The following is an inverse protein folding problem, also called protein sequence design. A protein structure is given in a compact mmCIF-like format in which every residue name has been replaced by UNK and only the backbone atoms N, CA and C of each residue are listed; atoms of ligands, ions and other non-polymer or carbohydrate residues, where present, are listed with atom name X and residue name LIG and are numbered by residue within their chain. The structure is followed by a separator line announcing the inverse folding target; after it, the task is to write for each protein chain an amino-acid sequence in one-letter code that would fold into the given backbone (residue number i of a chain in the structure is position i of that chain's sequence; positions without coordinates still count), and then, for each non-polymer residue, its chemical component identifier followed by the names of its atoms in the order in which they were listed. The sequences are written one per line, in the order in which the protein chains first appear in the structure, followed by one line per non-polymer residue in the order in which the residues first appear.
data_IF_440849156040
#
_entry.id   IF_440849156040
#
_cell.length_a   1.000
_cell.length_b   1.000
_cell.length_c   1.000
_cell.angle_alpha   90.00
_cell.angle_beta   90.00
_cell.angle_gamma   90.00
#
_symmetry.space_group_name_H-M   'P 1'
#
loop_
_entity.id
_entity.type
_entity.pdbx_description
1 polymer ?
#
# COMPACT_ATOMS: atom_id res chain seq x y z
N UNK A 1 -12.00 47.29 -32.05
CA UNK A 1 -11.51 45.71 -32.13
C UNK A 1 -13.20 45.67 -32.60
N UNK A 2 -12.92 44.54 -33.40
CA UNK A 2 -13.85 43.60 -34.47
C UNK A 2 -14.84 42.77 -33.93
N UNK A 3 -16.06 42.69 -33.00
CA UNK A 3 -16.82 41.89 -32.26
C UNK A 3 -17.77 41.15 -33.12
N UNK A 4 -17.87 39.75 -32.99
CA UNK A 4 -18.99 38.69 -33.52
C UNK A 4 -20.31 38.40 -32.74
N UNK A 5 -21.44 38.31 -33.40
CA UNK A 5 -22.40 38.08 -32.67
C UNK A 5 -22.52 36.59 -31.91
N UNK A 6 -23.03 36.80 -31.05
CA UNK A 6 -23.34 35.25 -30.07
C UNK A 6 -23.74 34.38 -31.78
N UNK A 7 -24.47 34.24 -32.65
CA UNK A 7 -24.43 33.45 -33.86
C UNK A 7 -23.64 32.99 -34.43
N UNK A 8 -22.58 34.15 -34.75
CA UNK A 8 -21.26 33.96 -35.38
C UNK A 8 -20.34 33.03 -34.62
N UNK A 9 -20.46 33.28 -33.43
CA UNK A 9 -19.40 32.78 -32.50
C UNK A 9 -20.05 31.17 -32.42
N UNK A 10 -21.23 30.43 -32.16
CA UNK A 10 -21.89 29.20 -32.11
C UNK A 10 -21.66 28.85 -33.68
N UNK A 11 -21.56 29.60 -34.90
CA UNK A 11 -20.98 28.66 -35.57
C UNK A 11 -19.50 28.30 -35.89
N UNK A 12 -18.56 29.53 -35.26
CA UNK A 12 -17.14 28.70 -35.21
C UNK A 12 -16.76 27.78 -34.40
N UNK A 13 -17.81 27.85 -33.67
CA UNK A 13 -17.37 26.93 -32.28
C UNK A 13 -18.19 25.51 -32.22
N UNK A 14 -18.92 25.66 -33.24
CA UNK A 14 -19.73 24.22 -33.55
C UNK A 14 -20.43 23.80 -32.70
N UNK A 15 -20.91 24.95 -31.62
CA UNK A 15 -22.03 24.62 -30.81
C UNK A 15 -23.44 25.94 -30.95
N UNK A 16 -24.30 25.60 -29.83
CA UNK A 16 -25.92 26.22 -30.12
C UNK A 16 -25.34 27.59 -29.60
N UNK A 17 -26.26 28.39 -30.11
CA UNK A 17 -26.76 29.59 -29.70
C UNK A 17 -26.88 29.97 -28.62
N UNK A 18 -27.60 28.92 -28.08
CA UNK A 18 -27.72 28.96 -26.38
C UNK A 18 -26.94 28.71 -25.55
N UNK A 19 -25.90 28.15 -26.16
CA UNK A 19 -24.62 27.70 -25.08
C UNK A 19 -23.75 29.03 -25.10
N UNK A 20 -23.81 29.75 -26.52
CA UNK A 20 -23.10 30.98 -26.13
C UNK A 20 -23.64 31.84 -25.64
N UNK A 21 -24.68 31.92 -25.87
CA UNK A 21 -25.47 33.18 -24.44
C UNK A 21 -25.22 32.82 -23.00
N UNK A 22 -25.30 30.79 -22.76
CA UNK A 22 -25.19 30.63 -21.32
C UNK A 22 -23.83 30.83 -20.78
N UNK A 23 -22.42 30.84 -21.93
CA UNK A 23 -20.96 30.87 -21.56
C UNK A 23 -21.13 32.82 -21.42
N UNK A 24 -21.24 33.70 -21.57
CA UNK A 24 -21.46 34.51 -22.05
C UNK A 24 -22.24 35.52 -20.59
N UNK A 25 -23.26 34.81 -19.83
CA UNK A 25 -24.04 35.14 -18.46
C UNK A 25 -23.05 34.76 -17.97
N UNK A 26 -22.19 33.23 -17.78
CA UNK A 26 -21.42 32.90 -16.39
C UNK A 26 -19.98 33.63 -16.79
N UNK A 27 -19.75 34.76 -17.18
CA UNK A 27 -18.36 35.40 -17.47
C UNK A 27 -17.44 34.28 -17.80
N UNK A 28 -17.24 33.81 -18.71
CA UNK A 28 -16.84 32.02 -19.24
C UNK A 28 -15.80 32.76 -20.67
N UNK A 29 -16.41 34.21 -21.63
CA UNK A 29 -16.18 34.31 -22.07
C UNK A 29 -15.18 35.82 -22.29
N UNK A 30 -13.98 35.40 -22.35
CA UNK A 30 -13.20 36.76 -22.02
C UNK A 30 -13.47 37.86 -23.00
N UNK A 31 -14.06 38.89 -22.22
CA UNK A 31 -14.26 40.43 -23.14
C UNK A 31 -15.42 40.13 -23.81
N UNK A 32 -16.33 39.40 -23.66
CA UNK A 32 -17.83 39.50 -23.77
C UNK A 32 -18.26 40.69 -23.21
N UNK A 33 -19.20 41.34 -23.79
CA UNK A 33 -19.57 42.76 -23.33
C UNK A 33 -21.51 42.10 -23.93
N UNK A 34 -22.38 43.34 -22.58
CA UNK A 34 -23.67 42.91 -23.06
C UNK A 34 -23.79 44.45 -23.42
N UNK A 35 -24.78 44.41 -24.61
CA UNK A 35 -25.27 45.95 -25.57
C UNK A 35 -27.06 45.47 -25.27
N UNK A 36 -27.54 46.06 -24.44
CA UNK A 36 -28.97 45.93 -24.21
C UNK A 36 -29.33 44.49 -23.86
N UNK A 37 -29.89 43.99 -25.17
CA UNK A 37 -30.06 42.44 -24.53
C UNK A 37 -29.60 41.51 -25.38
N UNK A 38 -28.79 41.80 -25.97
CA UNK A 38 -27.19 41.42 -26.78
C UNK A 38 -26.05 41.30 -26.41
N UNK A 39 -25.35 40.12 -26.66
CA UNK A 39 -24.24 39.77 -26.29
C UNK A 39 -23.23 40.17 -27.65
N UNK A 40 -22.47 40.26 -27.52
CA UNK A 40 -20.86 41.13 -28.37
C UNK A 40 -19.78 40.08 -27.45
N UNK A 41 -19.15 39.40 -28.61
CA UNK A 41 -17.96 38.77 -28.46
C UNK A 41 -16.38 39.05 -28.88
N UNK A 42 -15.36 39.60 -28.66
CA UNK A 42 -14.29 40.00 -29.52
C UNK A 42 -14.70 38.92 -30.48
N UNK A 43 -13.59 39.36 -31.83
CA UNK A 43 -13.26 38.26 -32.79
C UNK A 43 -12.75 37.21 -32.92
N UNK A 44 -11.40 37.80 -32.01
CA UNK A 44 -9.98 36.82 -31.32
C UNK A 44 -10.46 35.92 -30.50
N UNK A 45 -11.69 35.68 -29.99
CA UNK A 45 -11.75 34.86 -28.63
C UNK A 45 -11.98 33.73 -28.84
N UNK A 46 -11.36 32.37 -28.24
CA UNK A 46 -11.60 31.42 -28.15
C UNK A 46 -12.31 30.46 -27.81
N UNK A 47 -13.00 29.54 -28.23
CA UNK A 47 -13.99 28.87 -27.49
C UNK A 47 -13.39 28.28 -26.15
N UNK A 48 -14.49 29.17 -25.21
CA UNK A 48 -14.12 28.30 -23.33
C UNK A 48 -14.30 26.72 -23.38
N UNK A 49 -13.21 26.63 -22.87
CA UNK A 49 -13.27 25.08 -22.36
C UNK A 49 -15.03 24.30 -21.81
N UNK A 50 -15.23 23.58 -22.63
CA UNK A 50 -16.41 22.94 -22.43
C UNK A 50 -16.54 22.09 -20.91
N UNK A 51 -16.70 22.23 -19.96
CA UNK A 51 -16.42 21.17 -18.95
C UNK A 51 -17.57 19.98 -18.93
N UNK A 52 -17.80 19.30 -19.54
CA UNK A 52 -18.83 18.31 -20.18
C UNK A 52 -18.57 17.60 -20.80
N UNK A 53 -17.39 17.01 -21.24
CA UNK A 53 -16.56 16.19 -21.93
C UNK A 53 -16.15 14.98 -20.64
N UNK A 54 -17.07 13.94 -20.44
CA UNK A 54 -16.58 13.05 -19.90
C UNK A 54 -14.85 12.64 -20.10
N UNK A 55 -14.73 12.76 -19.11
CA UNK A 55 -12.76 12.28 -18.87
C UNK A 55 -12.67 11.11 -19.47
N UNK A 56 -12.63 10.69 -20.61
CA UNK A 56 -12.01 9.95 -21.89
C UNK A 56 -10.59 10.14 -21.16
N UNK A 57 -10.18 9.05 -20.16
CA UNK A 57 -8.65 8.65 -19.41
C UNK A 57 -8.02 8.41 -20.86
N UNK A 58 -7.54 9.83 -21.64
CA UNK A 58 -6.13 10.15 -21.95
C UNK A 58 -5.70 9.77 -20.40
N UNK A 59 -5.11 8.59 -20.78
CA UNK A 59 -4.15 8.02 -20.29
C UNK A 59 -3.12 8.64 -20.11
N UNK A 60 -2.00 9.83 -19.59
CA UNK A 60 -0.98 10.99 -19.61
C UNK A 60 -0.24 10.35 -20.31
N UNK A 61 -0.84 10.39 -21.94
CA UNK A 61 0.62 10.34 -22.93
C UNK A 61 1.36 11.57 -22.96
N UNK A 62 2.65 11.32 -22.00
CA UNK A 62 3.96 12.37 -22.02
C UNK A 62 3.79 13.55 -20.92
N UNK A 63 3.42 12.61 -19.40
CA UNK A 63 4.09 13.37 -18.74
C UNK A 63 5.42 13.10 -18.61
N UNK A 64 6.37 12.37 -19.32
CA UNK A 64 7.45 12.44 -19.40
C UNK A 64 8.51 13.48 -19.99
N UNK A 65 7.97 14.62 -21.09
CA UNK A 65 8.67 15.40 -21.70
C UNK A 65 9.56 16.79 -20.59
N UNK A 66 8.61 16.96 -19.50
CA UNK A 66 9.22 18.28 -18.54
C UNK A 66 10.81 17.30 -18.07
N UNK A 67 11.16 16.08 -18.09
CA UNK A 67 12.15 15.79 -16.98
C UNK A 67 13.74 15.12 -18.30
N UNK A 68 13.03 15.42 -19.80
CA UNK A 68 13.71 14.63 -20.59
C UNK A 68 15.18 15.87 -21.32
N UNK A 69 15.34 16.68 -20.84
CA UNK A 69 16.32 18.13 -21.21
C UNK A 69 16.32 18.43 -19.70
N UNK A 70 17.01 17.97 -18.57
CA UNK A 70 18.19 18.81 -17.50
C UNK A 70 19.26 19.05 -18.43
N UNK A 71 20.01 19.11 -19.42
CA UNK A 71 21.66 19.41 -19.79
C UNK A 71 21.74 20.61 -18.59
N UNK A 72 22.49 19.89 -18.07
CA UNK A 72 23.83 20.84 -17.19
C UNK A 72 23.33 21.22 -15.65
N UNK A 73 22.18 20.46 -15.35
CA UNK A 73 22.25 20.46 -13.61
C UNK A 73 22.01 19.50 -12.59
N UNK A 74 22.99 18.23 -12.80
CA UNK A 74 23.29 17.49 -12.36
C UNK A 74 23.26 17.34 -10.81
N UNK A 75 23.84 18.98 -10.31
CA UNK A 75 23.94 19.01 -9.03
C UNK A 75 22.85 19.69 -8.57
N UNK A 76 21.70 20.30 -9.09
CA UNK A 76 20.17 20.46 -8.42
C UNK A 76 19.42 19.30 -8.45
N UNK A 77 19.23 18.36 -9.48
CA UNK A 77 19.20 16.75 -9.65
C UNK A 77 19.19 15.87 -8.24
N UNK A 78 20.39 16.55 -7.71
CA UNK A 78 20.85 15.70 -7.03
C UNK A 78 20.71 16.40 -5.37
N UNK A 79 20.46 17.82 -5.57
CA UNK A 79 19.79 18.22 -3.70
C UNK A 79 18.36 17.87 -4.20
N UNK A 80 17.18 17.97 -5.11
CA UNK A 80 16.30 17.45 -4.82
C UNK A 80 15.74 16.28 -4.29
N UNK A 81 16.82 15.04 -5.28
CA UNK A 81 16.48 13.91 -4.45
C UNK A 81 17.01 13.52 -3.25
N UNK A 82 17.97 14.20 -2.79
CA UNK A 82 18.47 14.26 -1.37
C UNK A 82 17.88 14.67 -0.48
N UNK A 83 16.69 15.55 -0.76
CA UNK A 83 15.85 16.36 0.33
C UNK A 83 14.38 16.10 0.06
N UNK A 84 13.86 14.95 -1.38
CA UNK A 84 12.68 14.02 -1.43
C UNK A 84 12.48 13.25 -0.56
N UNK A 85 10.84 14.29 0.15
CA UNK A 85 10.26 13.16 1.23
C UNK A 85 10.29 11.40 1.29
N UNK A 86 9.91 11.18 0.25
CA UNK A 86 9.85 9.47 -0.14
C UNK A 86 11.84 9.19 -0.69
N UNK A 87 11.63 7.77 0.03
CA UNK A 87 12.73 6.95 -0.37
C UNK A 87 12.76 6.92 -2.26
N UNK A 88 14.19 7.02 -2.68
CA UNK A 88 14.62 7.32 -3.92
C UNK A 88 16.22 6.54 -4.18
N UNK A 89 15.91 5.64 -5.19
CA UNK A 89 17.14 4.98 -5.60
C UNK A 89 17.64 5.31 -6.60
N UNK A 90 18.81 5.59 -7.46
CA UNK A 90 18.87 5.92 -8.77
C UNK A 90 20.38 5.05 -9.23
N UNK A 91 19.91 4.54 -10.36
CA UNK A 91 21.46 3.70 -11.18
C UNK A 91 21.56 3.95 -12.17
N UNK A 92 22.87 3.56 -12.22
CA UNK A 92 23.68 3.68 -13.73
C UNK A 92 22.94 2.71 -14.96
N UNK A 93 22.85 3.15 -15.89
CA UNK A 93 22.87 1.74 -17.14
C UNK A 93 22.64 0.75 -17.16
N UNK A 94 24.06 0.17 -16.37
CA UNK A 94 24.05 -1.08 -16.21
C UNK A 94 23.37 -1.63 -14.67
N UNK A 95 23.05 -1.03 -14.29
CA UNK A 95 22.42 -1.31 -12.80
C UNK A 95 22.48 -0.94 -11.33
N UNK A 96 23.85 -0.08 -11.58
CA UNK A 96 24.98 -0.19 -10.75
C UNK A 96 24.23 1.22 -10.39
N UNK A 97 23.93 1.44 -8.20
CA UNK A 97 23.43 2.42 -7.71
C UNK A 97 24.23 3.30 -7.60
N UNK A 98 23.80 4.37 -7.82
CA UNK A 98 25.39 5.89 -8.14
C UNK A 98 24.46 6.78 -6.97
N UNK A 99 23.36 6.67 -6.76
CA UNK A 99 22.60 7.75 -5.96
C UNK A 99 21.34 7.06 -5.09
N UNK A 100 21.62 7.75 -3.89
CA UNK A 100 20.12 6.87 -2.37
C UNK A 100 19.75 8.40 -1.95
N UNK A 101 18.82 8.63 -0.85
CA UNK A 101 18.43 9.90 -0.16
C UNK A 101 18.34 9.48 1.27
N UNK A 102 18.19 10.35 2.13
CA UNK A 102 18.08 10.25 3.31
C UNK A 102 16.93 9.57 3.66
N UNK A 103 15.69 9.39 2.99
CA UNK A 103 14.30 8.96 3.19
C UNK A 103 14.67 7.89 3.11
N UNK A 104 15.42 6.99 1.80
CA UNK A 104 16.00 5.20 2.24
C UNK A 104 16.89 5.01 3.03
N UNK A 105 17.54 5.76 3.50
CA UNK A 105 18.83 5.44 4.95
C UNK A 105 17.88 5.24 6.21
N UNK A 106 16.61 6.35 5.93
CA UNK A 106 16.03 6.16 7.47
C UNK A 106 14.84 4.92 7.51
N UNK A 107 14.64 4.29 6.25
CA UNK A 107 13.54 3.61 6.48
C UNK A 107 13.94 2.27 6.94
N UNK A 108 15.07 1.96 6.22
CA UNK A 108 15.60 0.87 6.13
C UNK A 108 16.92 0.79 7.20
N UNK A 109 16.88 2.05 8.25
CA UNK A 109 17.90 1.93 9.08
C UNK A 109 19.58 1.99 8.82
N UNK A 110 19.53 2.40 7.30
CA UNK A 110 21.04 1.80 7.15
C UNK A 110 21.83 3.41 7.49
N UNK A 111 23.43 2.69 8.14
CA UNK A 111 23.78 3.91 8.60
C UNK A 111 24.41 4.95 8.03
N UNK A 112 24.85 4.51 6.58
CA UNK A 112 25.53 5.14 5.74
C UNK A 112 25.16 4.65 3.91
N UNK A 113 25.50 5.33 3.44
CA UNK A 113 25.10 5.66 1.72
C UNK A 113 26.33 4.66 1.04
N UNK A 114 27.57 4.83 2.09
CA UNK A 114 29.02 3.91 1.50
C UNK A 114 28.99 2.88 1.50
N UNK A 115 27.97 1.99 1.66
CA UNK A 115 27.39 0.53 1.77
C UNK A 115 26.64 0.08 0.42
N UNK A 116 26.20 1.22 -0.26
CA UNK A 116 25.24 1.19 -1.22
C UNK A 116 25.77 1.64 -2.37
N UNK A 117 26.22 2.63 -2.59
CA UNK A 117 26.57 3.28 -3.66
C UNK A 117 27.82 2.63 -4.11
N UNK A 118 27.78 2.62 -5.46
CA UNK A 118 28.97 2.02 -6.33
C UNK A 118 29.39 0.20 -5.71
N UNK A 119 28.11 -0.39 -5.00
CA UNK A 119 28.54 -1.53 -4.81
C UNK A 119 26.90 -2.44 -4.73
N UNK A 120 26.10 -2.06 -4.97
CA UNK A 120 25.17 -2.46 -4.99
C UNK A 120 24.62 -1.81 -6.87
N UNK A 121 24.04 -3.51 -7.09
CA UNK A 121 23.51 -3.80 -9.05
C UNK A 121 22.34 -3.90 -8.64
N UNK A 122 21.15 -3.30 -9.39
CA UNK A 122 19.52 -3.74 -9.08
C UNK A 122 19.32 -5.47 -9.84
N UNK A 123 20.05 -4.78 -10.89
CA UNK A 123 20.07 -5.78 -12.20
C UNK A 123 20.58 -7.39 -11.69
N UNK A 124 21.29 -7.02 -11.01
CA UNK A 124 21.93 -8.38 -10.39
C UNK A 124 21.72 -9.18 -8.85
N UNK A 125 20.56 -8.34 -8.50
CA UNK A 125 20.14 -8.45 -7.20
C UNK A 125 19.35 -9.49 -7.17
N UNK A 126 19.03 -10.81 -6.52
CA UNK A 126 18.55 -11.88 -6.13
C UNK A 126 17.26 -11.85 -5.92
N UNK A 127 17.40 -10.75 -4.43
CA UNK A 127 16.21 -10.15 -3.89
C UNK A 127 15.32 -9.51 -5.41
N UNK A 128 15.16 -9.09 -5.85
CA UNK A 128 14.08 -8.68 -6.72
C UNK A 128 13.40 -10.21 -7.08
N UNK A 129 14.09 -11.43 -7.39
CA UNK A 129 13.20 -12.99 -7.76
C UNK A 129 12.60 -13.11 -6.96
N UNK A 130 12.15 -12.83 -5.54
CA UNK A 130 11.49 -13.02 -4.35
C UNK A 130 10.41 -11.91 -4.43
N UNK A 131 10.29 -10.52 -5.22
CA UNK A 131 9.39 -9.70 -5.34
C UNK A 131 7.66 -10.41 -5.48
N UNK A 132 7.88 -10.58 -6.61
CA UNK A 132 6.75 -10.76 -7.58
C UNK A 132 7.18 -11.34 -8.72
N UNK A 133 5.97 -12.47 -9.32
CA UNK A 133 6.65 -12.98 -10.82
C UNK A 133 6.84 -12.05 -11.81
N UNK A 134 8.27 -12.30 -12.52
CA UNK A 134 8.84 -11.45 -13.40
C UNK A 134 9.03 -10.05 -13.03
N UNK A 135 9.12 -9.93 -11.76
CA UNK A 135 9.50 -8.83 -11.31
C UNK A 135 11.25 -7.90 -11.66
N UNK A 136 11.83 -9.16 -12.29
CA UNK A 136 13.03 -9.00 -12.53
C UNK A 136 13.29 -8.44 -14.42
N UNK A 137 12.02 -9.24 -14.33
CA UNK A 137 11.96 -8.54 -16.38
C UNK A 137 11.62 -6.93 -16.40
N UNK A 138 10.10 -7.00 -15.80
CA UNK A 138 9.71 -5.61 -15.10
C UNK A 138 11.07 -4.97 -15.10
N UNK A 139 11.89 -4.88 -14.09
CA UNK A 139 12.51 -3.69 -13.87
C UNK A 139 13.52 -3.78 -14.94
N UNK A 140 13.83 -4.77 -15.89
CA UNK A 140 14.99 -5.03 -17.14
C UNK A 140 14.03 -3.70 -18.01
N UNK A 141 12.62 -3.47 -18.30
CA UNK A 141 12.06 -3.21 -19.36
C UNK A 141 12.39 -1.33 -18.49
N UNK A 142 12.77 -1.08 -17.66
CA UNK A 142 13.11 0.17 -17.38
C UNK A 142 14.24 0.53 -17.17
N UNK A 143 15.29 -0.16 -17.21
CA UNK A 143 16.45 -0.07 -18.32
C UNK A 143 16.48 0.28 -19.72
N UNK A 144 15.80 -0.15 -20.48
CA UNK A 144 15.11 -0.21 -21.71
C UNK A 144 14.23 0.98 -22.30
N UNK A 145 14.02 1.86 -20.86
CA UNK A 145 13.05 3.12 -21.50
C UNK A 145 11.93 3.21 -21.07
N UNK A 146 11.63 1.76 -20.48
CA UNK A 146 9.74 2.33 -20.53
C UNK A 146 9.90 2.45 -18.90
N UNK A 147 8.44 3.14 -18.10
CA UNK A 147 8.33 3.74 -17.12
C UNK A 147 7.45 1.99 -16.43
N UNK A 148 7.85 1.56 -15.56
CA UNK A 148 7.57 0.65 -14.85
C UNK A 148 6.68 1.04 -13.73
N UNK A 149 5.81 0.31 -12.75
CA UNK A 149 5.15 0.44 -11.78
C UNK A 149 4.92 -1.07 -10.88
N UNK A 150 5.23 -1.20 -9.43
CA UNK A 150 4.71 -2.10 -8.86
C UNK A 150 4.14 -1.65 -7.97
N UNK A 151 2.33 -2.31 -7.54
CA UNK A 151 1.65 -1.93 -6.64
C UNK A 151 1.60 -2.82 -5.14
N UNK A 152 1.67 -2.44 -4.08
CA UNK A 152 1.64 -3.20 -3.14
C UNK A 152 2.38 -4.37 -2.81
N UNK A 153 3.71 -3.93 -3.10
CA UNK A 153 4.38 -4.64 -3.36
C UNK A 153 5.09 -5.22 -1.78
N UNK A 154 5.05 -6.39 -1.02
CA UNK A 154 5.41 -6.95 -0.13
C UNK A 154 6.43 -7.27 -0.30
N UNK A 155 7.95 -6.05 0.68
CA UNK A 155 9.00 -6.16 0.79
C UNK A 155 9.70 -7.04 1.23
N UNK A 156 10.81 -8.13 1.01
CA UNK A 156 11.16 -8.85 1.79
C UNK A 156 12.06 -8.54 3.01
N UNK A 157 11.40 -8.10 3.83
CA UNK A 157 12.43 -7.73 4.91
C UNK A 157 13.28 -8.38 5.70
N UNK A 158 13.03 -9.84 6.16
CA UNK A 158 14.60 -10.72 6.55
C UNK A 158 15.08 -10.89 5.77
N UNK A 159 15.09 -10.74 4.30
CA UNK A 159 16.26 -10.97 3.20
C UNK A 159 16.81 -9.58 3.37
N UNK A 160 16.42 -8.45 3.44
CA UNK A 160 16.98 -7.28 3.34
C UNK A 160 17.89 -7.01 4.94
N UNK A 161 17.36 -7.26 5.95
CA UNK A 161 18.12 -7.13 7.02
C UNK A 161 19.35 -8.04 7.13
N UNK A 162 19.18 -9.30 6.74
CA UNK A 162 20.18 -10.18 6.97
C UNK A 162 21.35 -10.03 5.93
N UNK A 163 21.22 -9.19 4.74
CA UNK A 163 21.73 -8.66 3.13
C UNK A 163 22.94 -7.47 4.04
N UNK A 164 21.62 -6.71 4.12
CA UNK A 164 22.67 -5.21 4.98
C UNK A 164 23.17 -5.02 6.45
N UNK A 165 22.83 -5.78 7.12
CA UNK A 165 23.64 -6.13 8.54
C UNK A 165 22.47 -5.05 9.34
N UNK A 166 21.32 -4.53 8.43
CA UNK A 166 20.24 -3.82 9.32
C UNK A 166 20.44 -4.15 10.52
N UNK A 167 19.70 -3.42 11.71
CA UNK A 167 19.80 -3.40 13.12
C UNK A 167 18.33 -3.90 12.98
N UNK A 168 17.43 -4.29 13.65
CA UNK A 168 16.12 -4.29 13.83
C UNK A 168 15.17 -3.42 13.50
N UNK A 169 14.07 -3.41 12.49
CA UNK A 169 13.14 -2.46 12.01
C UNK A 169 12.20 -2.96 12.54
N UNK A 170 11.57 -1.18 12.50
CA UNK A 170 10.38 -1.08 13.22
C UNK A 170 8.81 -1.85 13.35
N UNK A 171 8.99 -2.48 11.35
CA UNK A 171 8.27 -3.59 10.97
C UNK A 171 8.34 -5.16 11.01
N UNK A 172 7.54 -5.59 10.79
CA UNK A 172 7.92 -7.14 10.54
C UNK A 172 7.52 -7.11 8.66
N UNK A 173 6.61 -6.57 8.45
CA UNK A 173 6.58 -6.10 6.97
C UNK A 173 6.27 -4.70 6.34
N UNK A 174 6.70 -4.27 5.23
CA UNK A 174 6.39 -3.10 4.57
C UNK A 174 5.56 -3.57 3.42
N UNK A 175 4.79 -2.75 2.99
CA UNK A 175 4.15 -2.89 1.40
C UNK A 175 4.46 -1.34 0.73
N UNK A 176 5.25 -1.75 -0.59
CA UNK A 176 6.04 -0.61 -1.51
C UNK A 176 4.86 -0.51 -2.62
N UNK A 177 4.45 0.90 -3.36
CA UNK A 177 4.06 1.27 -4.41
C UNK A 177 5.59 1.47 -5.23
N UNK A 178 6.60 0.87 -5.71
CA UNK A 178 7.52 1.59 -6.57
C UNK A 178 7.21 1.73 -8.00
N UNK A 179 7.92 3.10 -8.38
CA UNK A 179 7.88 3.69 -9.78
C UNK A 179 9.23 3.74 -10.26
N UNK A 180 9.53 2.96 -11.49
CA UNK A 180 10.71 2.88 -11.66
C UNK A 180 10.48 3.63 -13.21
N UNK A 181 11.73 4.86 -13.63
CA UNK A 181 11.37 5.76 -14.86
C UNK A 181 13.24 5.74 -15.12
N UNK A 182 13.20 5.93 -16.70
CA UNK A 182 14.43 6.16 -17.17
C UNK A 182 14.47 7.45 -17.41
N UNK A 183 15.97 8.18 -16.96
CA UNK A 183 16.34 9.53 -17.18
C UNK A 183 17.38 9.73 -18.33
N UNK A 184 16.68 10.61 -19.41
CA UNK A 184 17.86 10.54 -21.07
C UNK A 184 18.58 11.45 -20.49
N UNK A 185 20.00 11.32 -21.45
CA UNK A 185 20.78 13.21 -21.41
C UNK A 185 20.09 13.91 -22.82
N UNK A 186 20.49 14.76 -23.20
CA UNK A 186 20.46 15.31 -24.16
C UNK A 186 20.51 14.76 -25.77
N UNK A 187 21.40 13.53 -25.81
CA UNK A 187 21.52 12.89 -26.46
C UNK A 187 20.42 11.80 -26.95
N UNK A 188 19.71 11.82 -26.16
CA UNK A 188 18.08 10.63 -25.78
C UNK A 188 18.84 9.11 -25.68
N UNK A 189 20.03 9.31 -25.11
CA UNK A 189 20.36 7.91 -24.19
C UNK A 189 20.29 7.76 -22.98
N UNK A 190 20.45 6.31 -22.53
CA UNK A 190 19.71 6.48 -20.95
C UNK A 190 20.54 6.82 -20.32
N UNK A 191 20.77 7.58 -19.20
CA UNK A 191 21.64 8.43 -18.74
C UNK A 191 21.35 7.34 -16.83
N UNK A 192 19.95 7.78 -16.79
CA UNK A 192 19.62 6.74 -14.97
C UNK A 192 18.27 6.22 -15.33
N UNK A 193 18.28 5.20 -14.34
CA UNK A 193 16.96 5.11 -13.96
C UNK A 193 16.27 5.05 -12.30
N UNK A 194 15.56 5.69 -12.14
CA UNK A 194 15.14 6.29 -10.77
C UNK A 194 14.34 5.72 -10.39
N UNK A 195 14.37 5.13 -8.98
CA UNK A 195 12.99 4.28 -8.62
C UNK A 195 12.48 5.16 -7.31
N UNK A 196 11.22 5.41 -7.34
CA UNK A 196 10.98 5.96 -5.80
C UNK A 196 9.88 5.15 -5.46
N UNK A 197 9.98 4.79 -4.01
CA UNK A 197 9.15 4.19 -3.15
C UNK A 197 8.33 4.89 -2.53
N UNK A 198 6.96 4.17 -2.56
CA UNK A 198 5.71 5.09 -1.77
C UNK A 198 5.19 3.94 -0.96
N UNK A 199 5.72 4.14 0.62
CA UNK A 199 4.74 3.04 1.34
C UNK A 199 3.64 2.85 1.60
N UNK A 200 2.78 1.84 1.41
CA UNK A 200 1.50 1.79 1.09
C UNK A 200 1.27 0.98 2.48
N UNK A 201 1.53 0.57 3.02
CA UNK A 201 1.33 -0.50 4.62
C UNK A 201 2.64 -0.65 4.99
N UNK A 202 2.51 -0.46 6.62
CA UNK A 202 3.35 -0.83 7.49
C UNK A 202 2.91 -1.60 8.81
N UNK A 203 3.47 -2.40 8.89
CA UNK A 203 3.02 -3.65 10.04
C UNK A 203 3.65 -3.90 11.19
N UNK A 204 3.78 -3.70 12.53
CA UNK A 204 4.35 -4.14 13.51
C UNK A 204 4.20 -5.64 14.00
N UNK A 205 4.60 -6.93 13.52
CA UNK A 205 4.65 -8.05 14.01
C UNK A 205 4.08 -8.07 15.65
N UNK A 206 4.53 -7.73 16.55
CA UNK A 206 4.70 -7.41 17.88
C UNK A 206 3.74 -6.66 18.44
N UNK A 207 3.59 -5.66 17.79
CA UNK A 207 2.07 -4.82 18.80
C UNK A 207 0.57 -5.80 18.11
N UNK A 208 0.37 -5.68 16.68
CA UNK A 208 -0.28 -6.86 16.25
C UNK A 208 -0.95 -7.71 16.95
N UNK A 209 0.17 -8.22 16.83
CA UNK A 209 -0.47 -10.02 18.13
C UNK A 209 -0.56 -9.64 19.12
N UNK A 210 -0.02 -8.83 19.80
CA UNK A 210 -0.64 -8.23 21.29
C UNK A 210 -2.38 -7.62 21.46
N UNK A 211 -2.31 -7.16 20.35
CA UNK A 211 -4.22 -6.76 20.23
C UNK A 211 -4.57 -7.33 19.68
N UNK A 212 -4.27 -8.84 18.45
CA UNK A 212 -4.79 -9.82 18.27
C UNK A 212 -5.14 -10.58 19.23
N UNK A 213 -4.42 -10.95 20.45
CA UNK A 213 -4.35 -12.20 21.62
C UNK A 213 -5.69 -10.64 22.42
N UNK A 214 -5.61 -10.26 22.54
CA UNK A 214 -6.46 -9.02 23.54
C UNK A 214 -8.10 -9.14 22.85
N UNK A 215 -7.89 -9.24 21.12
CA UNK A 215 -9.43 -9.44 20.39
C UNK A 215 -9.88 -10.84 20.62
N UNK A 216 -9.30 -11.84 20.58
CA UNK A 216 -9.47 -12.99 20.44
C UNK A 216 -10.37 -13.15 22.38
N UNK A 217 -9.08 -12.80 23.12
CA UNK A 217 -9.58 -12.73 24.26
C UNK A 217 -10.54 -12.36 24.90
N UNK A 218 -11.17 -11.70 24.27
CA UNK A 218 -12.56 -10.60 24.73
C UNK A 218 -13.58 -11.17 24.03
N UNK A 219 -13.70 -11.61 22.92
CA UNK A 219 -14.46 -12.46 21.84
C UNK A 219 -14.61 -13.80 21.76
N UNK A 220 -13.93 -14.76 23.03
CA UNK A 220 -13.95 -16.07 23.28
C UNK A 220 -14.83 -16.62 23.38
N UNK A 221 -16.19 -16.11 23.69
CA UNK A 221 -17.68 -16.56 23.72
C UNK A 221 -18.23 -16.64 22.63
N UNK A 222 -17.82 -16.17 21.34
CA UNK A 222 -18.32 -15.80 20.13
C UNK A 222 -17.72 -17.44 19.08
N UNK A 223 -18.47 -17.93 17.97
CA UNK A 223 -17.75 -18.59 17.22
C UNK A 223 -16.46 -17.78 16.80
N UNK A 224 -15.37 -18.20 16.64
CA UNK A 224 -13.86 -18.11 16.08
C UNK A 224 -14.34 -17.97 14.33
N UNK A 225 -14.51 -16.45 14.29
CA UNK A 225 -13.89 -15.55 12.96
C UNK A 225 -12.61 -15.59 12.77
N UNK A 226 -11.70 -16.26 11.86
CA UNK A 226 -10.41 -15.53 11.28
C UNK A 226 -10.09 -14.49 10.68
N UNK A 227 -11.25 -14.51 10.07
CA UNK A 227 -11.05 -12.80 8.89
C UNK A 227 -11.63 -11.57 9.82
N UNK A 228 -12.52 -11.83 11.15
CA UNK A 228 -12.65 -10.80 12.11
C UNK A 228 -11.56 -10.69 12.71
N UNK A 229 -11.16 -11.74 13.61
CA UNK A 229 -9.40 -11.65 13.87
C UNK A 229 -8.05 -10.89 13.19
N UNK A 230 -7.96 -11.64 12.32
CA UNK A 230 -7.23 -10.89 11.53
C UNK A 230 -7.55 -9.12 10.76
N UNK A 231 -9.02 -8.82 10.72
CA UNK A 231 -9.30 -7.48 10.33
C UNK A 231 -8.98 -6.23 11.57
N UNK A 232 -9.02 -6.70 12.79
CA UNK A 232 -9.15 -6.44 14.33
C UNK A 232 -7.54 -5.66 14.26
N UNK A 233 -6.54 -6.08 13.31
CA UNK A 233 -5.37 -5.47 13.59
C UNK A 233 -5.02 -5.14 12.20
N UNK A 234 -6.03 -5.00 11.24
CA UNK A 234 -6.03 -4.56 9.87
C UNK A 234 -4.82 -5.40 8.95
N UNK A 235 -5.04 -6.52 9.42
CA UNK A 235 -4.29 -7.52 8.26
C UNK A 235 -5.45 -8.26 7.72
N UNK A 236 -4.95 -9.03 6.19
CA UNK A 236 -5.34 -10.20 5.65
C UNK A 236 -5.05 -11.19 6.46
N UNK A 237 -6.36 -12.38 6.17
CA UNK A 237 -6.04 -13.58 6.64
C UNK A 237 -4.91 -14.67 6.55
N UNK A 238 -4.06 -14.48 5.32
CA UNK A 238 -3.58 -14.96 5.32
C UNK A 238 -1.90 -14.65 6.26
N UNK A 239 -2.02 -13.20 6.02
CA UNK A 239 -1.28 -12.48 6.65
C UNK A 239 -1.11 -12.58 8.07
N UNK A 240 -2.15 -12.49 8.95
CA UNK A 240 -2.31 -12.57 9.76
C UNK A 240 -1.93 -13.79 10.59
N UNK A 241 -2.30 -14.91 10.06
CA UNK A 241 -1.81 -16.52 9.94
C UNK A 241 -0.61 -16.53 10.56
N UNK A 242 0.16 -15.88 9.70
CA UNK A 242 1.68 -16.12 9.62
C UNK A 242 2.25 -15.49 10.65
N UNK A 243 1.86 -14.07 10.90
CA UNK A 243 2.62 -13.27 12.02
C UNK A 243 1.86 -14.21 13.17
N UNK A 244 0.79 -14.76 13.53
CA UNK A 244 0.17 -14.76 14.79
C UNK A 244 1.10 -16.25 15.31
N UNK A 245 1.36 -17.26 13.71
CA UNK A 245 2.01 -18.86 14.47
C UNK A 245 3.74 -17.81 14.56
N UNK A 246 4.38 -16.64 13.55
CA UNK A 246 5.60 -16.51 14.38
C UNK A 246 6.17 -16.34 15.54
N UNK A 247 4.21 -15.13 15.88
CA UNK A 247 4.91 -15.23 17.62
C UNK A 247 4.41 -15.84 18.73
N UNK A 248 3.69 -16.18 18.29
CA UNK A 248 2.70 -17.32 19.88
C UNK A 248 3.41 -18.66 19.29
N UNK A 249 3.77 -19.42 18.19
CA UNK A 249 4.41 -20.97 17.88
C UNK A 249 2.82 -21.43 17.77
N UNK A 250 1.79 -20.37 17.29
CA UNK A 250 0.58 -21.52 17.69
C UNK A 250 -0.32 -21.04 16.14
N UNK A 251 -1.34 -21.50 15.97
CA UNK A 251 -2.68 -20.97 14.93
C UNK A 251 -3.41 -19.84 15.68
N UNK A 252 -4.05 -19.14 14.91
CA UNK A 252 -4.76 -18.13 15.90
C UNK A 252 -5.79 -18.74 16.35
N UNK A 253 -6.96 -19.84 15.33
CA UNK A 253 -7.70 -21.29 16.09
C UNK A 253 -7.14 -21.83 17.39
N UNK A 254 -6.48 -22.30 17.63
CA UNK A 254 -5.41 -22.93 18.27
C UNK A 254 -5.60 -22.36 19.37
N UNK A 255 -4.68 -21.06 19.77
CA UNK A 255 -5.13 -19.81 20.80
C UNK A 255 -6.31 -19.71 21.22
N UNK A 256 -7.16 -19.83 20.64
CA UNK A 256 -8.85 -19.49 20.93
C UNK A 256 -9.33 -20.68 21.80
N UNK A 257 -8.74 -21.83 21.09
CA UNK A 257 -9.03 -22.96 21.76
C UNK A 257 -8.78 -23.11 23.05
N UNK A 258 -7.38 -22.41 23.46
CA UNK A 258 -6.78 -22.28 24.82
C UNK A 258 -6.94 -21.70 25.83
N UNK A 259 -7.66 -20.56 25.00
CA UNK A 259 -8.22 -19.44 25.52
C UNK A 259 -9.77 -20.08 26.72
N UNK A 260 -10.57 -20.91 25.05
CA UNK A 260 -12.02 -22.11 25.73
C UNK A 260 -11.44 -22.69 26.53
N UNK A 261 -10.58 -23.60 26.79
CA UNK A 261 -10.39 -24.52 27.60
C UNK A 261 -9.90 -24.41 29.11
N UNK A 262 -9.43 -23.29 28.79
CA UNK A 262 -8.59 -21.84 30.39
C UNK A 262 -10.14 -21.86 30.86
N UNK A 263 -11.19 -21.43 30.16
CA UNK A 263 -12.27 -20.58 30.79
C UNK A 263 -13.04 -21.56 31.03
N UNK A 264 -13.50 -23.16 30.19
CA UNK A 264 -14.35 -23.98 30.57
C UNK A 264 -13.20 -24.83 32.03
N UNK A 265 -12.21 -24.60 32.50
CA UNK A 265 -11.47 -25.11 33.65
C UNK A 265 -12.12 -24.25 34.62
N UNK A 266 -11.41 -23.16 34.09
CA UNK A 266 -12.73 -21.88 35.46
C UNK A 266 -14.15 -22.65 35.59
N UNK A 267 -14.61 -22.70 34.89
CA UNK A 267 -16.02 -23.50 35.11
C UNK A 267 -16.35 -24.63 35.93
N UNK A 268 -15.59 -25.23 35.29
CA UNK A 268 -15.59 -26.92 36.13
C UNK A 268 -14.58 -27.03 37.12
N UNK A 269 -14.36 -26.03 38.00
CA UNK A 269 -14.25 -25.47 40.06
C UNK A 269 -15.39 -25.60 40.14
N UNK A 270 -16.62 -25.47 39.46
CA UNK A 270 -18.01 -24.80 40.13
C UNK A 270 -18.43 -25.73 40.29
N UNK A 271 -18.89 -26.62 41.79
CA UNK A 271 -19.52 -27.79 41.67
C UNK A 271 -20.84 -27.40 41.67
N UNK A 272 -21.39 -26.15 41.57
CA UNK A 272 -22.82 -26.23 41.42
C UNK A 272 -23.16 -26.37 39.93
N UNK A 273 -22.53 -26.43 39.05
CA UNK A 273 -22.40 -26.65 37.89
C UNK A 273 -22.47 -27.90 37.06
N UNK A 274 -23.42 -28.48 36.58
CA UNK A 274 -23.10 -29.91 35.86
C UNK A 274 -22.24 -29.52 34.58
N UNK A 275 -21.42 -31.03 34.42
CA UNK A 275 -20.27 -30.81 33.38
C UNK A 275 -20.97 -30.49 31.90
N UNK A 276 -22.44 -30.66 31.47
CA UNK A 276 -22.79 -30.01 30.72
C UNK A 276 -23.19 -28.38 30.55
N UNK A 277 -23.63 -27.77 31.90
CA UNK A 277 -23.92 -26.62 31.91
C UNK A 277 -22.42 -25.91 32.03
N UNK A 278 -21.21 -26.35 32.52
CA UNK A 278 -19.89 -25.41 32.57
C UNK A 278 -19.59 -25.25 30.96
N UNK A 279 -20.09 -26.53 30.07
CA UNK A 279 -19.68 -26.10 28.74
C UNK A 279 -20.53 -25.53 28.00
N UNK A 280 -21.77 -25.52 28.43
CA UNK A 280 -23.04 -24.20 27.91
C UNK A 280 -22.52 -22.92 28.20
N UNK A 281 -21.95 -22.74 29.28
CA UNK A 281 -21.49 -21.43 29.97
C UNK A 281 -20.07 -20.96 29.17
N UNK A 282 -19.33 -21.63 28.36
CA UNK A 282 -18.65 -21.29 27.40
C UNK A 282 -19.05 -21.64 25.82
N UNK A 283 -20.17 -21.34 25.61
CA UNK A 283 -20.84 -21.98 24.61
C UNK A 283 -20.12 -23.10 23.56
N UNK A 284 -20.09 -23.92 24.61
CA UNK A 284 -19.72 -25.45 23.72
C UNK A 284 -20.87 -26.38 23.80
N UNK A 285 -21.08 -27.02 23.23
CA UNK A 285 -22.09 -28.19 23.51
C UNK A 285 -21.40 -29.25 24.09
N UNK A 286 -21.67 -29.89 24.99
CA UNK A 286 -20.64 -31.30 25.54
C UNK A 286 -20.99 -32.50 24.90
N UNK A 287 -20.49 -32.67 24.09
CA UNK A 287 -20.25 -33.91 23.14
C UNK A 287 -18.73 -34.42 23.23
N UNK A 288 -18.73 -35.30 22.60
CA UNK A 288 -17.87 -36.16 22.62
C UNK A 288 -16.38 -35.67 21.77
N UNK A 289 -16.21 -34.91 20.95
CA UNK A 289 -15.98 -33.78 19.96
C UNK A 289 -14.79 -33.11 21.00
N UNK A 290 -15.60 -32.54 21.94
CA UNK A 290 -14.93 -31.54 23.00
C UNK A 290 -14.30 -31.96 23.76
N UNK A 291 -15.08 -32.86 24.46
CA UNK A 291 -14.57 -33.78 25.85
C UNK A 291 -12.64 -34.58 24.86
N UNK A 292 -13.41 -34.47 24.22
CA UNK A 292 -11.74 -35.24 23.74
C UNK A 292 -10.77 -34.15 23.43
N UNK A 293 -11.14 -32.77 22.76
CA UNK A 293 -10.32 -31.90 22.93
C UNK A 293 -9.73 -31.07 24.10
N UNK A 294 -10.55 -31.50 24.72
CA UNK A 294 -10.34 -30.64 26.67
C UNK A 294 -9.40 -32.00 26.71
N UNK A 295 -9.44 -33.07 26.66
CA UNK A 295 -8.16 -34.21 26.69
C UNK A 295 -6.64 -34.08 26.91
N UNK A 296 -7.11 -33.53 25.48
CA UNK A 296 -6.03 -33.59 24.40
C UNK A 296 -5.33 -32.65 24.76
N UNK A 297 -5.67 -30.97 25.59
CA UNK A 297 -5.26 -30.28 25.73
C UNK A 297 -4.59 -30.23 27.57
N UNK A 298 -5.43 -30.93 28.25
CA UNK A 298 -5.11 -30.60 29.78
C UNK A 298 -4.88 -32.50 29.92
N UNK A 299 -4.74 -33.06 29.25
CA UNK A 299 -4.51 -34.94 29.88
C UNK A 299 -5.40 -35.92 30.14
N UNK A 300 -6.93 -35.13 30.87
CA UNK A 300 -7.75 -35.97 31.53
C UNK A 300 -8.91 -35.19 30.94
N UNK A 301 -9.85 -36.23 30.86
CA UNK A 301 -11.80 -36.34 30.42
C UNK A 301 -11.98 -34.95 31.51
N UNK A 302 -13.24 -33.49 31.17
CA UNK A 302 -13.50 -33.28 31.82
C UNK A 302 -13.88 -33.57 33.22
N UNK A 303 -14.74 -34.80 32.99
CA UNK A 303 -15.21 -35.22 34.57
C UNK A 303 -13.95 -35.68 35.43
N UNK A 304 -12.60 -36.32 34.81
CA UNK A 304 -11.76 -36.38 35.63
C UNK A 304 -11.04 -35.42 36.53
N UNK A 305 -10.33 -34.23 35.36
CA UNK A 305 -10.24 -32.94 35.90
C UNK A 305 -11.09 -32.57 37.21
N UNK A 306 -12.41 -32.54 37.09
CA UNK A 306 -13.13 -31.69 38.25
C UNK A 306 -13.42 -32.90 39.34
N UNK A 307 -13.03 -34.07 38.96
CA UNK A 307 -12.60 -35.01 40.71
C UNK A 307 -11.12 -34.60 40.87
N UNK A 308 -10.53 -34.45 40.47
CA UNK A 308 -8.61 -33.49 40.84
C UNK A 308 -9.29 -32.66 41.45
N UNK A 309 -10.10 -31.96 41.57
CA UNK A 309 -10.56 -30.25 42.27
C UNK A 309 -11.55 -30.86 43.27
N UNK A 310 -11.82 -31.72 43.89
CA UNK A 310 -12.72 -32.00 44.51
C UNK A 310 -13.59 -34.03 44.93
#
# INVERSE_FOLDING_TARGET
MDYMTVREAAEKWGVSVRRVQYLCKQDMIAGAVQFGKVWTIPNDTAKPRDGRYKVMEESPKDIGRPFQSWGGNEEMLSRIIEFFPYPIQVYSPNGTMVLTNEASLRLMHIPSKDHLIGKFNVLKDPVIDKWEERAREQILKSFQGETVQFQDLEMPIQEIINRFEVGELCFDMSFQNITCFPIFDDHNRLAYVVHVFVTSKLYNGKEEMVKAKVYIESHWLEEFDLDKAARSVNLSRYHFSRLFKRYTSMTPFSYYQDVKINKLKEKLCDQNLSIGEAFSACGLNYNGNYARVFKEKVGMTPSQYRKTLG
#
